data_IF_785957597075
#
_entry.id   IF_785957597075
#
_cell.length_a   1.000
_cell.length_b   1.000
_cell.length_c   1.000
_cell.angle_alpha   90.00
_cell.angle_beta   90.00
_cell.angle_gamma   90.00
#
_symmetry.space_group_name_H-M   'P 1'
#
loop_
_entity.id
_entity.type
_entity.pdbx_description
1 polymer ?
#
# COMPACT_ATOMS: atom_id res chain seq x y z
N UNK A 1 23.34 9.11 9.21
CA UNK A 1 23.54 7.73 8.84
C UNK A 1 22.67 7.27 9.11
N UNK A 2 21.58 6.44 8.37
CA UNK A 2 20.60 5.44 8.48
C UNK A 2 21.39 3.85 8.63
N UNK A 3 21.46 3.70 9.67
CA UNK A 3 21.91 2.44 9.79
C UNK A 3 20.85 1.47 9.31
N UNK A 4 21.23 0.09 8.34
CA UNK A 4 20.37 -0.84 7.90
C UNK A 4 19.89 -1.71 9.47
N UNK A 5 18.68 -2.15 9.25
CA UNK A 5 17.83 -2.81 10.22
C UNK A 5 18.28 -4.30 10.52
N UNK A 6 18.72 -4.78 11.46
CA UNK A 6 19.29 -5.79 11.87
C UNK A 6 18.59 -7.18 11.81
N UNK A 7 16.66 -6.84 11.26
CA UNK A 7 15.55 -8.07 10.87
C UNK A 7 15.23 -6.80 9.88
N UNK A 8 14.48 -7.85 9.04
CA UNK A 8 13.57 -7.80 7.30
C UNK A 8 12.96 -8.58 7.44
N UNK A 9 11.82 -8.09 7.55
CA UNK A 9 10.44 -8.62 7.30
C UNK A 9 10.11 -9.30 6.13
N UNK A 10 9.62 -10.37 5.56
CA UNK A 10 9.50 -10.82 4.90
C UNK A 10 8.42 -11.03 4.55
N UNK A 11 8.18 -10.26 3.13
CA UNK A 11 6.84 -9.67 2.90
C UNK A 11 6.03 -10.90 1.51
N UNK A 12 4.64 -11.32 0.86
CA UNK A 12 4.41 -11.53 -0.39
C UNK A 12 4.38 -10.44 -0.87
N UNK A 13 4.62 -10.13 -2.48
CA UNK A 13 3.95 -9.46 -3.36
C UNK A 13 2.66 -9.48 -3.15
N UNK A 14 2.10 -8.44 -3.51
CA UNK A 14 0.42 -8.77 -3.77
C UNK A 14 -0.55 -8.80 -1.91
N UNK A 15 0.95 -8.50 -0.79
CA UNK A 15 -0.09 -8.61 0.57
C UNK A 15 -0.42 -7.56 0.98
N UNK A 16 -1.90 -7.13 1.76
CA UNK A 16 -1.83 -6.46 2.91
C UNK A 16 -0.70 -6.66 4.06
N UNK A 17 -0.35 -5.67 4.53
CA UNK A 17 0.40 -4.97 5.50
C UNK A 17 -0.08 -3.90 6.31
N UNK A 18 -0.10 -4.00 7.70
CA UNK A 18 -0.26 -3.26 8.12
C UNK A 18 0.26 -2.50 9.13
N UNK A 19 0.43 -0.71 8.61
CA UNK A 19 1.64 0.43 8.80
C UNK A 19 1.48 0.74 10.22
N UNK A 20 1.87 0.58 11.25
CA UNK A 20 1.27 1.08 12.99
C UNK A 20 1.98 2.30 13.14
N UNK A 21 1.01 3.59 13.55
CA UNK A 21 1.63 4.86 14.02
C UNK A 21 1.36 4.87 15.09
N UNK A 22 2.47 5.77 16.03
CA UNK A 22 2.28 5.80 17.57
C UNK A 22 2.93 6.88 17.65
N UNK A 23 2.27 8.07 18.82
CA UNK A 23 2.76 8.88 19.12
C UNK A 23 4.36 9.33 19.77
N UNK A 24 4.02 7.97 20.64
CA UNK A 24 5.22 7.68 21.96
C UNK A 24 5.93 6.32 21.53
N UNK A 25 7.06 6.52 22.01
CA UNK A 25 7.80 5.79 21.96
C UNK A 25 7.57 3.94 22.09
N UNK A 26 6.38 4.52 23.33
CA UNK A 26 5.89 3.02 23.52
C UNK A 26 4.81 2.15 22.54
N UNK A 27 4.28 1.41 22.80
CA UNK A 27 2.76 1.12 21.80
C UNK A 27 1.69 0.90 22.87
N UNK A 28 2.20 1.80 23.52
CA UNK A 28 0.37 1.93 24.34
C UNK A 28 -0.44 3.14 23.54
N UNK A 29 0.59 4.11 22.98
CA UNK A 29 0.14 5.05 22.41
C UNK A 29 -0.71 4.81 21.08
N UNK A 30 -1.55 5.62 20.70
CA UNK A 30 -2.25 4.96 18.92
C UNK A 30 -2.16 6.28 18.33
N UNK A 31 -1.73 6.02 17.21
CA UNK A 31 -2.22 7.37 16.18
C UNK A 31 -1.32 8.47 16.39
N UNK A 32 -1.75 9.74 15.82
CA UNK A 32 -1.13 11.02 15.89
C UNK A 32 -2.68 12.14 16.60
N UNK A 33 -2.00 12.83 17.35
CA UNK A 33 -2.72 14.04 17.97
C UNK A 33 -3.99 14.36 17.21
N UNK A 34 -5.54 14.52 17.19
CA UNK A 34 -6.29 14.90 16.12
C UNK A 34 -6.32 16.14 15.85
N UNK A 35 -5.38 17.06 15.76
CA UNK A 35 -5.07 18.25 15.50
C UNK A 35 -4.23 18.38 14.66
N UNK A 36 -3.57 17.08 13.92
CA UNK A 36 -2.38 16.66 12.92
C UNK A 36 -2.84 16.36 11.59
N UNK A 37 -4.54 16.99 11.33
CA UNK A 37 -5.34 16.97 10.10
C UNK A 37 -4.35 17.18 8.76
N UNK A 38 -4.12 15.61 8.09
CA UNK A 38 -3.81 15.84 6.94
C UNK A 38 -3.46 14.29 6.33
N UNK A 39 -2.65 14.33 4.83
CA UNK A 39 -2.71 12.92 4.35
C UNK A 39 -2.05 11.75 5.00
N UNK A 40 -1.98 10.78 4.88
CA UNK A 40 -0.71 9.56 5.13
C UNK A 40 -0.60 8.56 3.44
N UNK A 41 1.03 8.94 3.10
CA UNK A 41 0.95 8.50 1.72
C UNK A 41 2.40 7.01 2.69
N UNK A 42 2.28 6.43 1.68
CA UNK A 42 3.60 5.15 1.76
C UNK A 42 3.97 5.09 0.31
N UNK A 43 5.25 5.34 0.21
CA UNK A 43 6.51 5.02 -0.71
C UNK A 43 7.33 3.55 -0.69
N UNK A 44 7.85 3.00 -1.40
CA UNK A 44 9.22 1.97 -1.49
C UNK A 44 9.95 2.14 -2.49
N UNK A 45 11.29 1.95 -2.02
CA UNK A 45 12.39 2.60 -2.84
C UNK A 45 13.09 0.95 -2.73
N UNK A 46 14.19 0.38 -3.44
CA UNK A 46 15.22 -0.65 -3.24
C UNK A 46 15.94 0.08 -2.44
N UNK A 47 16.09 -1.28 -1.76
CA UNK A 47 17.20 -1.13 -0.20
C UNK A 47 18.53 -0.70 -0.78
N UNK A 48 19.22 -1.39 -1.93
CA UNK A 48 20.48 -0.95 -2.52
C UNK A 48 20.38 0.49 -2.52
N UNK A 49 19.60 1.24 -2.95
CA UNK A 49 19.67 2.97 -3.48
C UNK A 49 19.73 3.68 -2.03
N UNK A 50 19.66 2.81 -0.76
CA UNK A 50 19.60 3.72 0.41
C UNK A 50 18.84 5.11 0.57
N UNK A 51 17.80 4.91 -0.04
CA UNK A 51 17.37 6.09 -0.69
C UNK A 51 17.27 7.34 -1.19
N UNK A 52 18.22 7.54 -1.75
CA UNK A 52 18.99 8.23 -2.42
C UNK A 52 18.86 8.25 -3.70
N UNK A 53 18.27 9.72 -4.81
CA UNK A 53 18.15 9.67 -5.97
C UNK A 53 16.53 9.01 -6.38
N UNK A 54 15.96 9.39 -7.65
CA UNK A 54 14.82 9.42 -8.09
C UNK A 54 14.59 7.99 -7.99
N UNK A 55 14.40 7.23 -6.82
CA UNK A 55 13.80 5.58 -6.32
C UNK A 55 12.48 5.62 -5.75
N UNK A 56 11.91 6.97 -4.89
CA UNK A 56 10.69 6.60 -4.26
C UNK A 56 9.68 6.60 -5.24
N UNK A 57 8.78 5.15 -4.82
CA UNK A 57 7.45 5.04 -6.03
C UNK A 57 6.46 5.27 -5.26
N UNK A 58 5.38 5.79 -5.16
CA UNK A 58 4.03 5.72 -3.99
C UNK A 58 3.28 4.65 -4.32
N UNK A 59 3.04 4.07 -3.24
CA UNK A 59 2.12 3.10 -3.35
C UNK A 59 0.57 2.94 -2.84
N UNK A 60 0.34 4.04 -2.29
CA UNK A 60 -0.59 4.29 -1.25
C UNK A 60 -0.72 5.87 -0.50
N UNK A 61 -2.10 6.70 -0.86
CA UNK A 61 -2.72 8.05 -0.61
C UNK A 61 -3.50 7.84 0.07
N UNK A 62 -4.33 8.84 1.37
CA UNK A 62 -5.42 9.06 1.95
C UNK A 62 -5.13 10.35 2.02
N UNK A 63 -6.10 11.48 1.31
CA UNK A 63 -6.00 12.88 1.57
C UNK A 63 -7.75 12.93 2.36
N UNK A 64 -7.78 14.41 2.58
CA UNK A 64 -9.28 14.25 2.59
C UNK A 64 -10.50 13.95 2.01
N UNK A 65 -11.29 13.55 2.52
CA UNK A 65 -12.72 12.86 1.94
C UNK A 65 -13.92 13.96 1.76
N UNK A 66 -14.24 14.60 1.00
CA UNK A 66 -15.06 15.56 0.61
C UNK A 66 -16.66 15.19 1.62
N UNK A 67 -16.62 13.45 1.17
CA UNK A 67 -18.16 13.15 1.38
C UNK A 67 -18.36 13.33 2.87
N UNK A 68 -17.46 12.48 3.32
CA UNK A 68 -16.93 12.17 5.30
C UNK A 68 -16.66 13.37 5.87
N UNK A 69 -15.89 14.37 5.43
CA UNK A 69 -15.12 15.43 5.86
C UNK A 69 -13.86 14.74 6.87
N UNK A 70 -13.48 13.69 6.50
CA UNK A 70 -12.40 13.19 7.45
C UNK A 70 -11.28 13.08 6.25
N UNK A 71 -10.20 13.69 7.35
CA UNK A 71 -8.78 13.10 6.87
C UNK A 71 -8.28 12.15 7.21
N UNK A 72 -7.03 11.33 6.50
CA UNK A 72 -6.81 10.36 6.55
C UNK A 72 -5.88 10.29 8.15
N UNK A 73 -5.95 10.93 9.19
CA UNK A 73 -5.55 10.90 10.70
C UNK A 73 -7.18 10.83 11.36
N UNK A 74 -8.03 11.37 10.82
CA UNK A 74 -9.44 10.73 11.28
C UNK A 74 -9.19 8.98 11.33
N UNK A 75 -9.21 8.55 10.18
CA UNK A 75 -9.42 7.20 10.01
C UNK A 75 -7.85 6.45 10.23
N UNK A 76 -7.07 6.76 10.15
CA UNK A 76 -6.04 6.03 11.42
C UNK A 76 -6.15 6.52 12.81
N UNK A 77 -6.56 7.10 13.67
CA UNK A 77 -7.44 6.99 14.70
C UNK A 77 -8.30 5.81 15.07
N UNK A 78 -9.02 6.13 14.12
CA UNK A 78 -10.46 5.07 14.34
C UNK A 78 -9.71 3.59 14.27
N UNK A 79 -9.32 3.69 13.24
CA UNK A 79 -8.32 2.28 13.44
C UNK A 79 -7.29 1.85 14.19
N UNK A 80 -6.73 2.44 15.64
CA UNK A 80 -5.63 2.67 16.43
C UNK A 80 -4.86 2.70 15.75
N UNK A 81 -4.08 3.51 15.15
CA UNK A 81 -2.83 3.56 14.84
C UNK A 81 -2.86 2.77 12.92
N UNK A 82 -3.60 2.02 12.92
CA UNK A 82 -2.97 0.98 11.72
C UNK A 82 -3.82 1.75 10.38
N UNK A 83 -3.08 1.85 9.77
CA UNK A 83 -2.54 1.55 8.37
C UNK A 83 -2.26 1.03 7.51
N UNK A 84 -3.36 0.40 6.68
CA UNK A 84 -3.64 -0.68 5.74
C UNK A 84 -3.47 -0.60 4.21
N UNK A 85 -2.42 -1.01 3.88
CA UNK A 85 -1.40 -1.12 2.49
C UNK A 85 -1.26 -2.40 1.89
N UNK A 86 -1.19 -2.16 0.80
CA UNK A 86 -0.95 -3.10 -0.65
C UNK A 86 0.38 -3.62 -0.97
N UNK A 87 1.10 -4.07 -0.75
CA UNK A 87 2.22 -3.99 -1.54
C UNK A 87 2.12 -4.40 -2.96
N UNK A 88 3.05 -3.93 -4.08
CA UNK A 88 2.54 -4.21 -5.45
C UNK A 88 2.64 -5.52 -6.05
N UNK A 89 1.73 -6.20 -6.35
CA UNK A 89 1.59 -7.56 -6.89
C UNK A 89 2.98 -8.21 -8.08
N UNK A 90 3.56 -7.07 -8.85
CA UNK A 90 4.62 -7.20 -9.87
C UNK A 90 5.80 -6.88 -9.96
N UNK A 91 6.52 -6.12 -8.74
CA UNK A 91 7.35 -5.25 -8.23
C UNK A 91 8.32 -6.80 -8.28
N UNK A 92 9.38 -6.52 -8.58
CA UNK A 92 10.75 -7.62 -8.73
C UNK A 92 10.77 -7.81 -7.35
N UNK A 93 11.52 -9.47 -7.21
CA UNK A 93 11.51 -9.90 -5.60
C UNK A 93 13.11 -8.74 -5.25
N UNK A 94 13.29 -8.74 -3.90
CA UNK A 94 14.40 -8.05 -3.17
C UNK A 94 14.07 -7.07 -2.30
N UNK A 95 14.90 -6.65 -1.61
CA UNK A 95 15.19 -5.65 -0.26
C UNK A 95 14.65 -4.29 -0.89
N UNK A 96 13.35 -4.01 0.58
CA UNK A 96 12.99 -2.32 -0.40
C UNK A 96 12.84 -1.83 1.28
N UNK A 97 13.39 -0.52 1.22
CA UNK A 97 12.20 0.33 2.35
C UNK A 97 11.03 0.89 1.68
N UNK A 98 10.54 0.78 2.69
CA UNK A 98 8.80 1.12 3.12
C UNK A 98 8.76 2.43 3.58
N UNK A 99 8.74 3.47 3.27
CA UNK A 99 8.88 4.52 3.82
C UNK A 99 7.05 5.06 3.80
N UNK A 100 6.15 5.33 5.63
CA UNK A 100 5.35 5.74 5.75
C UNK A 100 5.48 7.05 6.19
N UNK A 101 4.39 8.01 5.85
CA UNK A 101 4.56 9.31 6.26
C UNK A 101 3.27 10.57 6.34
N UNK A 102 3.10 10.64 7.29
CA UNK A 102 2.43 11.87 7.50
C UNK A 102 2.64 13.29 7.35
N UNK A 103 1.68 13.86 6.88
CA UNK A 103 1.98 15.55 6.97
C UNK A 103 0.92 16.24 7.42
N UNK A 104 1.23 16.76 8.39
CA UNK A 104 0.34 17.37 9.74
C UNK A 104 0.15 19.39 8.79
N UNK A 105 -1.25 19.09 9.03
CA UNK A 105 -1.60 20.82 8.43
C UNK A 105 -1.73 21.66 8.80
N UNK A 106 -2.01 22.03 10.34
CA UNK A 106 -2.19 22.33 11.23
C UNK A 106 -1.80 23.83 11.29
N UNK A 107 -0.45 24.21 10.88
CA UNK A 107 0.42 25.22 10.56
C UNK A 107 0.70 25.72 9.05
N UNK A 108 0.06 25.00 8.26
CA UNK A 108 0.61 24.66 6.98
C UNK A 108 0.09 26.02 6.34
N UNK A 109 -0.44 26.84 7.03
CA UNK A 109 -1.28 28.38 6.29
C UNK A 109 -0.08 28.77 6.17
N UNK A 110 0.87 28.80 7.05
CA UNK A 110 2.28 29.34 6.45
C UNK A 110 3.36 28.84 5.90
N UNK A 111 4.17 29.30 4.98
CA UNK A 111 5.31 28.47 4.45
C UNK A 111 6.45 27.87 5.17
N UNK A 112 6.44 26.38 4.60
CA UNK A 112 7.24 25.66 5.49
C UNK A 112 6.67 25.50 6.71
N UNK A 113 5.10 26.15 7.08
CA UNK A 113 4.73 25.11 8.32
C UNK A 113 4.13 23.65 8.00
N UNK A 114 3.98 23.18 7.14
CA UNK A 114 3.55 21.22 7.08
C UNK A 114 4.83 20.94 8.15
N UNK A 115 4.11 19.72 8.86
CA UNK A 115 5.23 19.15 9.21
C UNK A 115 5.01 17.95 8.75
N UNK A 116 5.97 17.61 8.84
CA UNK A 116 6.28 15.80 8.07
C UNK A 116 6.72 14.94 8.80
N UNK A 117 5.86 14.04 9.19
CA UNK A 117 6.56 12.48 10.07
C UNK A 117 6.97 11.19 8.69
N UNK A 118 8.08 11.04 8.53
CA UNK A 118 8.16 9.75 7.75
C UNK A 118 9.36 9.01 9.16
N UNK A 119 8.88 7.74 8.36
CA UNK A 119 9.63 6.85 8.75
C UNK A 119 9.38 5.54 7.90
N UNK A 120 10.78 4.71 7.71
CA UNK A 120 11.33 3.75 7.20
C UNK A 120 11.35 2.50 7.56
N UNK A 121 10.81 1.43 6.94
CA UNK A 121 10.82 0.04 7.28
C UNK A 121 11.64 -0.86 6.35
N UNK A 122 12.27 -2.14 6.79
CA UNK A 122 13.32 -2.83 5.95
C UNK A 122 11.84 -3.81 5.61
N UNK A 123 12.16 -4.67 4.38
CA UNK A 123 11.08 -5.66 3.98
C UNK A 123 11.89 -6.18 2.71
N UNK A 124 11.71 -7.34 2.88
CA UNK A 124 12.24 -8.16 1.52
C UNK A 124 10.91 -8.76 0.91
N UNK A 125 10.46 -8.17 -0.53
CA UNK A 125 9.57 -8.84 -1.36
C UNK A 125 9.98 -10.20 -1.83
N UNK A 126 9.01 -11.00 -2.08
CA UNK A 126 8.84 -12.21 -2.60
C UNK A 126 7.81 -12.64 -3.51
N UNK A 127 8.03 -13.11 -4.68
CA UNK A 127 6.54 -13.86 -5.72
C UNK A 127 6.10 -12.31 -6.33
N UNK A 128 6.86 -11.79 -6.34
CA UNK A 128 6.43 -10.46 -7.30
C UNK A 128 7.12 -11.19 -8.95
N UNK A 129 6.79 -9.83 -9.79
CA UNK A 129 7.05 -10.03 -11.10
C UNK A 129 8.76 -9.30 -11.73
N UNK A 130 8.44 -8.54 -12.19
CA UNK A 130 9.44 -7.99 -12.80
C UNK A 130 9.49 -6.43 -13.23
N UNK A 131 8.91 -5.86 -12.63
CA UNK A 131 8.40 -4.43 -12.79
C UNK A 131 9.72 -3.90 -11.53
N UNK A 132 10.22 -2.60 -12.74
CA UNK A 132 10.89 -1.64 -11.71
C UNK A 132 10.11 -0.23 -11.93
N UNK A 133 9.18 0.22 -10.64
CA UNK A 133 8.36 1.16 -10.87
C UNK A 133 9.71 2.72 -10.98
N UNK A 134 9.73 3.59 -11.77
CA UNK A 134 10.42 5.01 -11.88
C UNK A 134 9.77 5.44 -10.68
N UNK A 135 10.65 6.01 -9.85
CA UNK A 135 10.48 7.18 -8.89
C UNK A 135 11.05 8.40 -8.61
N UNK A 136 10.95 9.02 -7.53
CA UNK A 136 10.92 10.44 -7.47
C UNK A 136 12.37 10.66 -5.97
N UNK A 137 12.78 11.76 -6.35
CA UNK A 137 13.70 12.10 -4.83
C UNK A 137 12.98 12.34 -3.56
N UNK A 138 13.28 12.03 -2.43
CA UNK A 138 12.75 12.70 -1.15
C UNK A 138 14.47 12.47 -0.25
N UNK A 139 14.22 13.60 0.16
CA UNK A 139 14.36 15.51 -0.63
C UNK A 139 14.04 15.56 -1.93
N UNK A 140 13.25 16.52 -2.26
CA UNK A 140 13.32 16.91 -3.66
C UNK A 140 11.64 16.81 -4.52
N UNK A 141 10.35 16.23 -4.13
CA UNK A 141 9.47 16.15 -4.59
C UNK A 141 8.27 16.90 -4.45
N UNK A 142 8.63 17.07 -2.93
CA UNK A 142 7.64 18.42 -2.26
C UNK A 142 8.32 19.43 -1.97
N UNK A 143 7.74 20.92 -2.83
CA UNK A 143 7.87 21.82 -2.52
C UNK A 143 7.50 23.12 -1.21
N UNK A 144 7.63 23.74 -0.73
CA UNK A 144 7.17 25.02 -0.01
C UNK A 144 5.85 25.54 -0.59
N UNK A 145 5.45 25.78 -1.68
CA UNK A 145 4.33 26.11 -2.19
C UNK A 145 3.62 25.19 -3.12
N UNK A 146 3.79 23.89 -3.14
CA UNK A 146 3.13 23.20 -3.42
C UNK A 146 1.43 23.16 -2.67
N UNK A 147 0.18 22.71 -3.67
CA UNK A 147 -1.22 22.77 -2.67
C UNK A 147 -1.29 22.13 -2.02
N UNK A 148 -0.87 20.95 -1.88
CA UNK A 148 -0.92 20.06 -0.60
C UNK A 148 0.19 19.67 0.55
N UNK A 149 1.01 21.44 0.56
CA UNK A 149 2.20 21.62 1.30
C UNK A 149 1.96 22.64 1.76
N UNK A 150 1.35 24.05 0.93
CA UNK A 150 0.62 25.23 1.58
C UNK A 150 -0.48 24.95 1.29
N UNK A 151 -1.64 24.68 2.55
CA UNK A 151 -2.60 24.76 2.50
C UNK A 151 -3.17 25.39 4.10
N UNK A 152 -4.23 26.29 3.68
CA UNK A 152 -5.08 26.73 4.97
C UNK A 152 -6.48 25.64 5.29
N UNK A 153 -5.90 24.88 6.76
CA UNK A 153 -7.13 24.09 7.06
C UNK A 153 -8.61 25.00 7.30
N UNK A 154 -8.05 26.35 7.81
CA UNK A 154 -9.31 27.37 8.61
C UNK A 154 -10.01 28.07 7.38
N UNK A 155 -9.55 27.57 6.29
CA UNK A 155 -10.12 28.18 4.45
C UNK A 155 -11.64 27.57 4.09
N UNK A 156 -12.35 27.82 3.35
CA UNK A 156 -13.26 27.37 2.89
C UNK A 156 -12.93 26.57 1.74
N UNK A 157 -12.52 25.37 2.02
CA UNK A 157 -12.10 23.73 0.80
C UNK A 157 -13.13 23.35 0.40
N UNK A 158 -13.09 22.72 -0.71
CA UNK A 158 -13.94 21.25 -0.32
C UNK A 158 -13.34 19.72 -1.95
N UNK A 159 -12.22 20.38 -1.58
CA UNK A 159 -10.95 19.48 -2.03
C UNK A 159 -9.92 19.37 -1.42
N UNK A 160 -8.66 18.43 -1.28
CA UNK A 160 -7.49 18.62 -1.20
C UNK A 160 -6.41 17.70 -2.16
N UNK A 161 -5.32 18.71 -2.60
CA UNK A 161 -4.73 18.28 -3.42
C UNK A 161 -3.34 17.09 -2.77
N UNK A 162 -3.00 15.72 -3.15
CA UNK A 162 -2.77 15.26 -1.88
C UNK A 162 -1.22 15.23 -2.75
N UNK A 163 0.18 15.96 -1.92
CA UNK A 163 1.26 16.40 -2.95
C UNK A 163 2.14 15.01 -2.93
N UNK A 164 3.17 14.93 -4.34
CA UNK A 164 3.86 13.83 -4.80
C UNK A 164 3.20 13.14 -5.86
N UNK A 165 4.01 12.37 -6.39
CA UNK A 165 3.61 11.17 -7.46
C UNK A 165 2.40 10.60 -7.54
N UNK A 166 1.79 10.04 -8.88
CA UNK A 166 0.29 9.42 -8.69
C UNK A 166 0.83 7.95 -7.95
N UNK A 167 -0.33 7.45 -7.25
CA UNK A 167 0.17 6.16 -6.89
C UNK A 167 0.19 5.22 -8.38
N UNK A 168 1.20 4.12 -8.25
CA UNK A 168 2.14 2.92 -8.74
C UNK A 168 1.20 2.22 -8.87
N UNK A 169 0.59 1.78 -10.23
CA UNK A 169 -0.61 0.73 -10.44
C UNK A 169 -0.11 -0.67 -11.02
N UNK A 170 0.28 -1.73 -10.32
CA UNK A 170 0.37 -3.02 -10.12
C UNK A 170 -0.50 -3.40 -11.55
N UNK A 171 0.71 -3.91 -12.50
CA UNK A 171 -0.60 -4.32 -13.65
C UNK A 171 -0.87 -5.76 -13.00
N UNK A 172 -2.12 -6.01 -13.41
CA UNK A 172 -2.55 -7.72 -12.67
C UNK A 172 -1.93 -8.44 -13.84
N UNK A 173 -1.28 -9.28 -12.61
CA UNK A 173 -0.25 -10.42 -13.31
C UNK A 173 -1.82 -11.85 -14.25
N UNK A 174 -1.30 -11.47 -15.31
CA UNK A 174 -2.30 -13.34 -15.63
C UNK A 174 -1.58 -13.52 -14.90
N UNK A 175 -2.69 -14.47 -13.73
CA UNK A 175 -2.91 -15.81 -13.01
C UNK A 175 -2.31 -16.62 -13.98
N UNK A 176 -1.00 -17.11 -13.63
CA UNK A 176 -0.49 -17.85 -14.26
C UNK A 176 -1.43 -19.26 -14.03
N UNK A 177 -2.56 -19.51 -14.87
CA UNK A 177 -3.34 -20.58 -15.16
C UNK A 177 -2.44 -21.83 -14.74
N UNK A 178 -3.22 -22.56 -13.34
CA UNK A 178 -2.56 -23.62 -13.31
C UNK A 178 -2.87 -24.75 -14.31
N UNK A 179 -1.86 -24.92 -15.66
CA UNK A 179 -2.46 -25.79 -16.76
C UNK A 179 -2.49 -27.15 -15.95
N UNK A 180 -3.75 -27.27 -15.48
CA UNK A 180 -4.48 -28.88 -15.36
C UNK A 180 -3.91 -29.62 -16.81
N UNK A 181 -2.81 -30.40 -16.91
CA UNK A 181 -2.19 -30.33 -17.88
C UNK A 181 -3.01 -32.06 -18.62
N UNK A 182 -3.87 -31.66 -19.82
CA UNK A 182 -3.85 -32.28 -20.56
C UNK A 182 -3.51 -32.03 -22.30
N UNK A 183 -2.91 -32.35 -22.95
CA UNK A 183 -2.72 -32.32 -24.29
C UNK A 183 -2.53 -33.74 -24.91
N UNK A 184 -3.72 -34.36 -25.33
CA UNK A 184 -2.82 -35.13 -26.57
C UNK A 184 -3.71 -35.05 -27.69
N UNK A 185 -3.53 -35.15 -28.84
CA UNK A 185 -3.67 -35.43 -30.08
C UNK A 185 -5.46 -35.95 -30.73
N UNK A 186 -5.39 -35.03 -31.77
CA UNK A 186 -6.62 -35.83 -32.48
C UNK A 186 -6.17 -37.20 -33.22
N UNK A 187 -7.42 -37.94 -33.13
CA UNK A 187 -6.70 -39.29 -34.07
C UNK A 187 -8.23 -39.46 -34.17
N UNK A 188 -8.63 -39.26 -35.54
CA UNK A 188 -9.63 -39.68 -36.65
C UNK A 188 -9.84 -41.53 -36.61
N UNK A 189 -10.67 -41.98 -36.09
CA UNK A 189 -11.28 -43.27 -36.64
C UNK A 189 -12.90 -43.55 -36.53
N UNK A 190 -13.69 -44.41 -37.25
CA UNK A 190 -15.01 -44.62 -37.24
C UNK A 190 -15.52 -45.42 -36.62
N UNK A 191 -16.60 -46.09 -36.14
CA UNK A 191 -16.65 -47.30 -36.01
C UNK A 191 -18.26 -47.60 -34.69
N UNK A 192 -19.42 -48.29 -35.78
CA UNK A 192 -20.54 -48.52 -34.86
C UNK A 192 -20.54 -49.39 -34.00
N UNK A 193 -21.40 -49.15 -32.88
CA UNK A 193 -22.37 -50.24 -32.62
C UNK A 193 -22.37 -50.61 -31.11
N UNK A 194 -23.79 -50.23 -30.92
CA UNK A 194 -24.30 -50.84 -30.07
C UNK A 194 -24.56 -50.84 -28.36
N UNK A 195 -25.73 -50.35 -27.99
CA UNK A 195 -26.50 -50.69 -26.59
C UNK A 195 -26.01 -50.55 -25.43
N UNK A 196 -27.19 -49.65 -24.71
CA UNK A 196 -28.63 -49.87 -23.37
C UNK A 196 -27.74 -48.46 -22.51
N UNK A 197 -28.55 -48.13 -22.17
CA UNK A 197 -29.65 -47.63 -20.69
C UNK A 197 -28.57 -46.63 -19.68
N UNK A 198 -29.10 -45.42 -19.51
CA UNK A 198 -29.31 -44.70 -18.33
C UNK A 198 -29.55 -43.61 -18.96
N UNK A 199 -31.15 -42.89 -18.46
CA UNK A 199 -31.63 -41.78 -19.08
C UNK A 199 -30.73 -40.54 -18.17
N UNK A 200 -31.14 -39.42 -18.82
CA UNK A 200 -30.81 -37.96 -19.05
C UNK A 200 -32.10 -37.40 -18.17
N UNK A 201 -32.37 -36.75 -17.18
CA UNK A 201 -32.53 -35.21 -17.30
C UNK A 201 -32.35 -35.36 -15.83
N UNK A 202 -31.85 -33.81 -15.30
CA UNK A 202 -31.86 -32.07 -15.79
C UNK A 202 -31.17 -31.46 -14.87
N UNK A 203 -30.29 -30.81 -15.14
CA UNK A 203 -29.48 -29.71 -14.32
C UNK A 203 -30.52 -28.43 -13.94
N UNK A 204 -30.10 -27.86 -12.10
CA UNK A 204 -30.15 -26.70 -11.81
C UNK A 204 -29.68 -26.44 -10.79
N UNK A 205 -28.60 -25.70 -10.60
CA UNK A 205 -28.50 -24.41 -9.33
C UNK A 205 -28.85 -24.05 -8.02
N UNK A 206 -28.62 -24.33 -6.73
CA UNK A 206 -28.34 -23.15 -6.75
C UNK A 206 -27.52 -23.24 -4.88
N UNK A 207 -26.46 -22.23 -4.88
CA UNK A 207 -25.82 -22.35 -3.09
C UNK A 207 -24.51 -22.57 -3.03
N UNK A 208 -23.35 -22.25 -3.68
CA UNK A 208 -22.04 -22.26 -3.07
C UNK A 208 -21.72 -20.82 -2.45
N UNK A 209 -22.07 -21.48 -0.79
CA UNK A 209 -21.50 -21.09 0.31
C UNK A 209 -20.02 -20.73 0.22
N UNK A 210 -20.12 -19.24 0.39
CA UNK A 210 -18.60 -18.27 0.37
C UNK A 210 -18.67 -17.80 2.00
N UNK A 211 -18.13 -19.08 2.95
CA UNK A 211 -17.77 -18.75 4.21
C UNK A 211 -16.29 -19.19 4.43
N UNK A 212 -15.75 -19.20 3.41
CA UNK A 212 -14.48 -19.90 3.73
C UNK A 212 -13.11 -18.91 3.24
N UNK A 213 -12.67 -17.45 3.61
CA UNK A 213 -11.65 -17.09 2.95
C UNK A 213 -11.20 -16.12 3.83
N UNK A 214 -11.32 -16.61 5.33
CA UNK A 214 -10.68 -15.81 6.56
C UNK A 214 -9.55 -16.56 6.88
N UNK A 215 -8.22 -16.08 6.41
CA UNK A 215 -7.16 -16.49 6.70
C UNK A 215 -6.02 -15.96 5.87
N UNK A 216 -5.62 -14.93 5.09
CA UNK A 216 -4.55 -14.24 4.97
C UNK A 216 -3.75 -13.86 6.01
N UNK A 217 -3.02 -13.81 6.78
CA UNK A 217 -1.70 -13.55 7.39
C UNK A 217 -1.18 -12.38 7.45
N UNK A 218 -2.38 -11.65 8.24
CA UNK A 218 -2.09 -10.13 8.07
C UNK A 218 -0.72 -10.18 9.02
N UNK A 219 0.58 -9.31 8.14
CA UNK A 219 1.68 -8.96 9.01
C UNK A 219 2.00 -7.82 9.63
N UNK A 220 2.13 -7.57 10.79
CA UNK A 220 2.14 -6.12 11.52
C UNK A 220 3.74 -5.98 11.26
N UNK A 221 3.66 -5.04 10.61
CA UNK A 221 4.72 -4.22 10.10
C UNK A 221 4.94 -2.79 11.62
N UNK A 222 5.23 -2.95 12.34
CA UNK A 222 5.54 -1.63 13.58
C UNK A 222 6.38 -0.43 12.68
N UNK A 223 6.08 0.49 12.83
CA UNK A 223 6.43 1.94 12.59
C UNK A 223 6.40 2.90 13.84
N UNK A 224 8.03 2.74 14.62
CA UNK A 224 7.67 3.70 15.91
C UNK A 224 8.26 5.24 15.13
N UNK A 225 6.86 5.57 15.50
CA UNK A 225 7.12 7.12 15.06
C UNK A 225 7.64 8.11 15.96
N UNK A 226 8.75 8.54 15.62
CA UNK A 226 9.67 9.67 16.67
C UNK A 226 8.75 10.99 16.57
N UNK A 227 7.90 11.47 17.73
CA UNK A 227 8.13 13.05 17.89
C UNK A 227 9.66 13.43 17.97
N UNK A 228 9.68 14.40 17.44
CA UNK A 228 11.16 15.24 17.68
C UNK A 228 12.27 15.41 16.57
N UNK A 229 11.68 15.56 15.22
CA UNK A 229 12.21 15.56 13.76
C UNK A 229 11.01 16.12 13.39
N UNK A 230 10.38 16.96 13.19
CA UNK A 230 9.95 17.41 12.12
C UNK A 230 10.86 18.41 11.32
N UNK A 231 11.11 18.17 10.23
CA UNK A 231 12.51 18.37 9.55
C UNK A 231 11.85 19.49 8.50
N UNK A 232 12.60 20.96 8.82
CA UNK A 232 12.35 22.11 8.54
C UNK A 232 12.44 21.95 7.07
N UNK A 233 11.62 22.29 6.14
CA UNK A 233 12.51 22.01 4.95
C UNK A 233 12.71 23.47 4.32
#
# INVERSE_FOLDING_TARGET
MSTNATDICSIKAGATIILEFHEELDRDSVGIDESHKGPCLVYMAPLSSNGVGNVWFKIFEKGYDSKTENWCIDTLDEANGKLRVTIPSDIEDGDYLLRGEIIALHAASDIGGAEIFPNCVQIRVSGGGTAKPSGVAIPGVYKEDDPGIFFDLEADFTTYTIPGPKIYEAKSTPNSILEDGNTTVADNDIGDDDDDDVDEEDDNDSGANINGISGVFQKLVSLLAMITLAFPY
#
